data_IF_671901320691
#
_entry.id   IF_671901320691
#
_cell.length_a   1.000
_cell.length_b   1.000
_cell.length_c   1.000
_cell.angle_alpha   90.00
_cell.angle_beta   90.00
_cell.angle_gamma   90.00
#
_symmetry.space_group_name_H-M   'P 1'
#
loop_
_entity.id
_entity.type
_entity.pdbx_description
1 polymer ?
#
# COMPACT_ATOMS: atom_id res chain seq x y z
N UNK A 1 -10.11 -3.33 27.48
CA UNK A 1 -9.77 -3.96 25.53
C UNK A 1 -10.35 -4.68 24.95
N UNK A 2 -10.95 -5.66 25.51
CA UNK A 2 -11.96 -7.04 25.39
C UNK A 2 -13.43 -6.02 25.20
N UNK A 3 -13.51 -5.81 25.96
CA UNK A 3 -14.41 -4.66 25.69
C UNK A 3 -14.85 -3.83 24.24
N UNK A 4 -13.47 -3.41 24.37
CA UNK A 4 -13.40 -2.40 22.65
C UNK A 4 -13.33 -3.51 21.59
N UNK A 5 -12.64 -4.04 21.66
CA UNK A 5 -12.79 -5.08 20.38
C UNK A 5 -13.93 -5.93 20.18
N UNK A 6 -14.62 -6.81 21.32
CA UNK A 6 -16.01 -7.13 20.79
C UNK A 6 -17.51 -6.21 20.66
N UNK A 7 -17.19 -5.92 21.50
CA UNK A 7 -18.11 -4.54 21.66
C UNK A 7 -18.19 -3.42 20.39
N UNK A 8 -17.09 -3.28 19.70
CA UNK A 8 -17.09 -2.22 18.62
C UNK A 8 -18.11 -1.96 17.92
N UNK A 9 -19.07 -2.79 17.44
CA UNK A 9 -20.14 -2.13 16.72
C UNK A 9 -21.29 -2.13 17.57
N UNK A 10 -21.41 -1.90 18.85
CA UNK A 10 -22.33 -1.83 19.74
C UNK A 10 -22.11 -0.43 20.23
N UNK A 11 -21.21 0.24 20.27
CA UNK A 11 -20.48 1.26 21.19
C UNK A 11 -20.31 2.05 20.22
N UNK A 12 -19.55 2.07 19.10
CA UNK A 12 -19.19 2.87 17.90
C UNK A 12 -19.85 4.64 17.55
N UNK A 13 -21.20 3.90 17.41
CA UNK A 13 -22.27 5.33 17.19
C UNK A 13 -22.46 6.25 18.14
N UNK A 14 -21.94 5.74 19.46
CA UNK A 14 -22.49 6.60 21.04
C UNK A 14 -21.02 6.93 21.52
N UNK A 15 -19.73 7.10 21.01
CA UNK A 15 -18.64 7.64 21.07
C UNK A 15 -17.56 7.70 20.50
N UNK A 16 -16.74 8.73 20.78
CA UNK A 16 -15.36 8.89 19.34
C UNK A 16 -14.75 7.51 19.32
N UNK A 17 -15.05 7.07 18.15
CA UNK A 17 -13.96 5.21 17.70
C UNK A 17 -12.83 5.80 17.52
N UNK A 18 -12.50 6.66 16.94
CA UNK A 18 -10.96 7.63 16.44
C UNK A 18 -10.21 7.74 17.90
N UNK A 19 -10.72 8.00 19.10
CA UNK A 19 -9.90 8.62 20.06
C UNK A 19 -9.56 6.85 20.65
N UNK A 20 -10.89 6.66 20.59
CA UNK A 20 -10.83 4.71 21.02
C UNK A 20 -9.28 4.07 20.53
N UNK A 21 -9.11 4.24 18.69
CA UNK A 21 -8.32 3.75 18.19
C UNK A 21 -6.60 3.99 18.81
N UNK A 22 -7.01 5.25 18.55
CA UNK A 22 -4.98 6.30 19.39
C UNK A 22 -5.17 5.75 20.71
N UNK A 23 -6.14 5.74 21.32
CA UNK A 23 -5.66 5.46 22.66
C UNK A 23 -4.93 3.89 22.66
N UNK A 24 -5.41 3.13 22.30
CA UNK A 24 -4.77 1.34 21.91
C UNK A 24 -3.68 1.50 20.79
N UNK A 25 -3.61 2.21 20.16
CA UNK A 25 -2.35 2.60 19.47
C UNK A 25 -1.00 2.95 20.14
N UNK A 26 -1.59 4.22 21.38
CA UNK A 26 -0.79 4.45 22.42
C UNK A 26 -0.52 3.38 23.17
N UNK A 27 -0.99 2.60 23.95
CA UNK A 27 -1.26 1.07 24.66
C UNK A 27 -0.14 0.20 23.66
N UNK A 28 -0.13 0.15 22.41
CA UNK A 28 0.98 -0.98 21.42
C UNK A 28 1.92 -0.38 21.34
N UNK A 29 2.58 1.09 21.83
CA UNK A 29 3.43 1.83 21.59
C UNK A 29 4.51 2.13 22.64
N UNK A 30 3.80 2.13 23.82
CA UNK A 30 4.03 2.57 25.16
C UNK A 30 5.18 1.64 25.96
N UNK A 31 6.46 2.30 25.86
CA UNK A 31 7.70 1.09 26.75
C UNK A 31 7.29 0.78 28.06
N UNK A 32 6.48 0.86 28.83
CA UNK A 32 5.97 0.97 30.19
C UNK A 32 5.15 0.06 30.04
N UNK A 33 4.20 -0.55 28.73
CA UNK A 33 3.21 -1.45 28.44
C UNK A 33 3.49 -3.13 28.90
N UNK A 34 3.21 -3.35 29.76
CA UNK A 34 3.39 -5.28 29.69
C UNK A 34 3.64 -5.60 28.28
N UNK A 35 4.22 -6.63 28.41
CA UNK A 35 3.74 -7.55 26.71
C UNK A 35 2.29 -8.45 26.36
N UNK A 36 1.92 -8.44 27.24
CA UNK A 36 0.36 -9.21 27.33
C UNK A 36 -0.43 -8.17 26.74
N UNK A 37 -0.36 -6.92 27.31
CA UNK A 37 -1.39 -5.70 27.34
C UNK A 37 -0.77 -5.09 25.95
N UNK A 38 0.67 -4.95 25.32
CA UNK A 38 0.66 -4.49 23.81
C UNK A 38 -0.16 -5.61 22.94
N UNK A 39 0.34 -7.02 23.18
CA UNK A 39 -0.27 -8.14 22.35
C UNK A 39 -2.32 -7.93 22.29
N UNK A 40 -2.66 -7.33 23.56
CA UNK A 40 -4.01 -7.27 24.07
C UNK A 40 -4.55 -5.83 22.85
N UNK A 41 -3.59 -5.01 22.91
CA UNK A 41 -4.17 -4.26 21.94
C UNK A 41 -3.88 -4.22 20.79
N UNK A 42 -2.70 -4.62 20.12
CA UNK A 42 -2.62 -4.66 18.79
C UNK A 42 -4.15 -5.56 18.12
N UNK A 43 -4.02 -6.96 19.22
CA UNK A 43 -5.34 -8.11 18.73
C UNK A 43 -6.90 -6.70 19.07
N UNK A 44 -7.43 -6.03 19.69
CA UNK A 44 -8.22 -5.14 19.54
C UNK A 44 -8.15 -4.03 18.48
N UNK A 45 -7.12 -3.41 17.94
CA UNK A 45 -6.64 -2.51 17.20
C UNK A 45 -7.38 -3.41 15.59
N UNK A 46 -6.83 -4.90 15.47
CA UNK A 46 -7.24 -5.45 14.24
C UNK A 46 -8.97 -5.91 14.43
N UNK A 47 -9.02 -6.16 15.51
CA UNK A 47 -10.70 -6.61 15.48
C UNK A 47 -11.30 -4.96 15.24
N UNK A 48 -11.28 -4.02 15.69
CA UNK A 48 -11.60 -2.78 15.35
C UNK A 48 -11.77 -2.79 13.97
N UNK A 49 -10.27 -2.74 13.02
CA UNK A 49 -9.97 -2.89 11.63
C UNK A 49 -10.83 -3.58 10.91
N UNK A 50 -11.29 -5.00 11.33
CA UNK A 50 -12.26 -5.90 10.75
C UNK A 50 -13.35 -5.35 10.38
N UNK A 51 -14.11 -4.93 11.93
CA UNK A 51 -15.14 -4.35 11.90
C UNK A 51 -15.68 -3.25 11.11
N UNK A 52 -14.92 -2.31 11.63
CA UNK A 52 -14.59 -0.80 10.68
C UNK A 52 -13.07 -0.30 10.01
N UNK A 53 -13.02 -1.04 8.57
CA UNK A 53 -12.18 -1.01 8.21
C UNK A 53 -11.68 0.52 7.77
N UNK A 54 -12.63 1.51 7.56
CA UNK A 54 -12.69 2.67 7.09
C UNK A 54 -11.88 3.69 8.17
N UNK A 55 -12.81 3.84 8.95
CA UNK A 55 -12.58 4.53 10.31
C UNK A 55 -11.19 4.32 11.01
N UNK A 56 -10.89 2.88 11.38
CA UNK A 56 -9.06 2.38 11.51
C UNK A 56 -8.44 2.92 10.46
N UNK A 57 -8.55 2.64 9.26
CA UNK A 57 -7.54 3.13 8.30
C UNK A 57 -7.27 4.42 7.95
N UNK A 58 -8.32 5.06 8.34
CA UNK A 58 -8.36 6.73 8.08
C UNK A 58 -7.39 6.69 9.33
N UNK A 59 -7.79 6.54 10.10
CA UNK A 59 -6.96 6.88 11.46
C UNK A 59 -5.64 6.61 11.84
N UNK A 60 -5.07 5.56 10.91
CA UNK A 60 -3.81 5.34 11.39
C UNK A 60 -2.71 5.83 10.09
N UNK A 61 -4.18 5.91 8.94
CA UNK A 61 -2.59 6.99 8.34
C UNK A 61 -2.67 8.32 8.51
N UNK A 62 -3.62 8.63 9.02
CA UNK A 62 -3.54 10.21 9.24
C UNK A 62 -2.48 10.30 10.24
N UNK A 63 -2.26 9.62 11.54
CA UNK A 63 -1.55 9.68 12.40
C UNK A 63 0.08 9.29 11.72
N UNK A 64 0.14 8.08 10.67
CA UNK A 64 1.03 7.72 10.46
C UNK A 64 1.81 9.05 9.52
N UNK A 65 1.49 9.69 8.61
CA UNK A 65 1.77 10.77 7.93
C UNK A 65 2.28 12.10 8.91
N UNK A 66 1.09 12.46 9.65
CA UNK A 66 1.30 13.84 10.29
C UNK A 66 1.97 13.11 11.93
N UNK A 67 2.63 12.58 12.18
CA UNK A 67 2.96 12.50 13.71
C UNK A 67 4.33 12.70 13.52
N UNK A 68 5.00 13.19 15.05
CA UNK A 68 6.20 13.33 15.13
C UNK A 68 7.09 12.43 15.78
N UNK A 69 6.10 11.54 16.28
CA UNK A 69 6.82 10.60 17.43
C UNK A 69 7.04 9.36 16.26
N UNK A 70 8.47 8.94 16.68
CA UNK A 70 9.32 7.68 15.90
C UNK A 70 8.28 6.15 17.09
N UNK A 71 8.42 6.43 17.72
CA UNK A 71 7.14 5.13 18.56
C UNK A 71 6.06 5.09 18.28
N UNK A 72 5.10 6.19 17.86
CA UNK A 72 4.04 6.11 17.10
C UNK A 72 3.83 5.44 15.66
N UNK A 73 4.69 6.24 14.78
CA UNK A 73 4.80 5.52 13.34
C UNK A 73 5.45 4.00 13.16
N UNK A 74 6.26 3.85 13.98
CA UNK A 74 6.48 2.22 14.13
C UNK A 74 5.42 1.60 14.98
N UNK A 75 4.63 1.62 15.62
CA UNK A 75 3.44 1.11 16.78
C UNK A 75 2.50 0.83 14.73
N UNK A 76 2.51 2.10 14.33
CA UNK A 76 1.50 1.97 12.91
C UNK A 76 1.49 1.49 12.39
N UNK A 77 3.26 1.49 11.83
CA UNK A 77 3.90 0.29 10.75
C UNK A 77 3.45 -1.19 11.31
N UNK A 78 3.84 -1.37 12.77
CA UNK A 78 3.64 -2.68 13.36
C UNK A 78 2.19 -3.35 12.95
N UNK A 79 1.32 -2.42 13.53
CA UNK A 79 0.25 -2.87 13.50
C UNK A 79 -0.86 -3.13 12.09
N UNK A 80 0.00 -2.50 10.85
CA UNK A 80 0.00 -2.45 9.50
C UNK A 80 0.38 -3.76 8.76
N UNK A 81 1.54 -3.87 9.57
CA UNK A 81 2.17 -5.12 8.82
C UNK A 81 1.48 -6.62 9.61
N UNK A 82 1.04 -6.69 10.70
CA UNK A 82 0.35 -7.58 11.60
C UNK A 82 -1.00 -7.82 11.00
N UNK A 83 -1.99 -6.59 10.64
CA UNK A 83 -2.92 -6.34 9.91
C UNK A 83 -2.58 -7.17 8.84
N UNK A 84 -1.77 -6.73 7.74
CA UNK A 84 -1.54 -7.36 6.75
C UNK A 84 -1.28 -9.36 6.46
N UNK A 85 -0.78 -9.34 7.68
CA UNK A 85 0.14 -10.59 7.85
C UNK A 85 -1.04 -11.68 8.19
N UNK A 86 -2.22 -11.44 9.35
CA UNK A 86 -3.49 -12.11 9.75
C UNK A 86 -4.12 -12.16 9.22
N UNK A 87 -4.69 -11.39 7.96
CA UNK A 87 -5.63 -11.55 7.27
C UNK A 87 -4.91 -11.75 5.95
N UNK A 88 -3.58 -12.11 5.10
CA UNK A 88 -3.19 -13.01 4.76
C UNK A 88 -3.34 -14.20 5.07
N UNK A 89 -2.79 -14.83 5.97
CA UNK A 89 -2.10 -15.85 7.07
C UNK A 89 -4.55 -16.66 6.79
N UNK A 90 -5.19 -16.36 6.72
CA UNK A 90 -6.61 -16.38 6.75
C UNK A 90 -7.12 -16.91 5.13
N UNK A 91 -6.35 -16.09 4.67
CA UNK A 91 -6.33 -16.41 3.27
C UNK A 91 -5.44 -17.95 2.30
N UNK A 92 -4.19 -17.46 3.08
CA UNK A 92 -3.35 -18.51 2.33
C UNK A 92 -3.73 -20.14 3.10
N UNK A 93 -4.56 -20.53 3.83
CA UNK A 93 -5.02 -21.40 4.56
C UNK A 93 -6.30 -22.15 3.53
N UNK A 94 -6.77 -21.49 2.96
CA UNK A 94 -8.32 -21.78 1.71
C UNK A 94 -7.36 -22.01 -0.16
N UNK A 95 -6.07 -21.73 -0.02
CA UNK A 95 -5.21 -21.69 -1.18
C UNK A 95 -4.54 -23.08 -1.59
N UNK A 96 -3.95 -23.17 -0.81
CA UNK A 96 -2.82 -24.34 -0.28
C UNK A 96 -3.75 -25.93 -1.15
N UNK A 97 -4.50 -25.81 -1.06
CA UNK A 97 -5.55 -27.31 -1.67
C UNK A 97 -5.54 -26.86 -3.40
N UNK A 98 -5.35 -26.01 -3.96
CA UNK A 98 -5.64 -25.86 -5.59
C UNK A 98 -4.71 -25.71 -6.67
N UNK A 99 -3.29 -25.40 -6.34
CA UNK A 99 -2.61 -24.86 -7.82
C UNK A 99 -1.29 -25.06 -7.93
N UNK A 100 -0.80 -26.20 -8.67
CA UNK A 100 0.82 -26.35 -8.99
C UNK A 100 1.03 -25.33 -10.52
N UNK A 101 2.08 -25.23 -9.90
CA UNK A 101 3.15 -24.31 -11.48
C UNK A 101 3.29 -23.37 -11.86
N UNK A 102 4.04 -22.27 -11.69
CA UNK A 102 4.29 -20.96 -12.65
C UNK A 102 5.63 -20.70 -13.78
N UNK A 103 5.35 -20.11 -14.21
CA UNK A 103 6.64 -19.83 -15.14
C UNK A 103 6.08 -18.01 -15.46
N UNK A 104 6.75 -16.77 -14.97
CA UNK A 104 6.90 -15.46 -15.22
C UNK A 104 6.61 -14.86 -14.42
N UNK A 105 6.73 -13.89 -13.72
CA UNK A 105 6.74 -12.88 -12.49
C UNK A 105 5.24 -12.15 -12.88
N UNK A 106 5.19 -11.58 -14.15
CA UNK A 106 4.20 -10.90 -14.44
C UNK A 106 2.86 -11.39 -14.68
N UNK A 107 2.93 -12.84 -15.09
CA UNK A 107 1.85 -13.98 -15.06
C UNK A 107 1.70 -14.46 -13.62
N UNK A 108 2.80 -14.68 -12.39
CA UNK A 108 2.63 -14.78 -11.44
C UNK A 108 1.29 -13.58 -10.76
N UNK A 109 1.87 -12.45 -11.21
CA UNK A 109 1.67 -11.24 -10.29
C UNK A 109 -0.24 -11.24 -11.09
N UNK A 110 -0.16 -11.18 -11.70
CA UNK A 110 -1.57 -11.36 -12.76
C UNK A 110 -2.50 -12.83 -12.55
N UNK A 111 -1.61 -13.38 -12.06
CA UNK A 111 -2.56 -14.73 -12.34
C UNK A 111 -3.58 -14.56 -10.23
N UNK A 112 -2.63 -14.14 -9.52
CA UNK A 112 -2.93 -13.54 -8.27
C UNK A 112 -3.96 -12.50 -8.38
N UNK A 113 -4.31 -11.91 -9.12
CA UNK A 113 -5.03 -10.63 -9.31
C UNK A 113 -6.90 -10.99 -9.46
N UNK A 114 -6.84 -12.77 -9.76
CA UNK A 114 -8.21 -12.81 -9.18
C UNK A 114 -8.47 -13.56 -8.17
N UNK A 115 -7.66 -13.75 -7.21
CA UNK A 115 -8.30 -14.41 -5.82
C UNK A 115 -7.58 -14.03 -4.29
N UNK A 116 -6.91 -12.68 -4.54
CA UNK A 116 -6.58 -12.97 -3.39
C UNK A 116 -5.09 -11.55 -3.17
N UNK A 117 -6.41 -10.59 -3.41
CA UNK A 117 -5.90 -9.39 -1.90
C UNK A 117 -6.09 -10.07 -1.08
N UNK A 118 -5.20 -9.74 -0.08
CA UNK A 118 -5.38 -10.42 1.24
C UNK A 118 -6.32 -9.34 2.04
N UNK A 119 -6.12 -8.03 1.67
CA UNK A 119 -7.49 -7.36 2.13
C UNK A 119 -8.32 -6.41 1.06
N UNK A 120 -9.26 -6.27 0.46
CA UNK A 120 -9.35 -5.23 -0.61
C UNK A 120 -9.89 -3.94 -0.05
N UNK A 121 -9.88 -4.00 1.30
CA UNK A 121 -10.26 -2.87 2.30
C UNK A 121 -9.04 -1.96 2.27
N UNK A 122 -7.95 -2.78 2.23
CA UNK A 122 -6.65 -1.77 2.30
C UNK A 122 -6.01 -1.03 0.84
N UNK A 123 -7.02 -1.69 -0.39
CA UNK A 123 -6.52 -0.97 -1.51
C UNK A 123 -6.82 0.44 -1.51
N UNK A 124 -7.86 0.77 -1.53
CA UNK A 124 -7.91 2.56 -1.47
C UNK A 124 -6.41 3.39 -0.55
N UNK A 125 -5.68 2.88 0.03
CA UNK A 125 -4.86 3.17 1.25
C UNK A 125 -4.02 2.85 0.98
N UNK A 126 -3.54 1.96 0.25
CA UNK A 126 -2.04 1.50 -0.12
C UNK A 126 -1.24 3.02 -0.78
N UNK A 127 -1.98 4.21 -1.18
CA UNK A 127 -0.79 5.04 -1.56
C UNK A 127 -0.63 6.19 -0.38
N UNK A 128 -1.64 6.26 0.45
CA UNK A 128 -1.34 6.90 1.85
C UNK A 128 -0.17 5.92 2.94
N UNK A 129 -0.57 4.38 2.86
CA UNK A 129 -0.01 4.08 3.80
C UNK A 129 2.11 3.94 2.92
N UNK A 130 2.04 3.81 2.05
CA UNK A 130 3.04 4.13 0.94
C UNK A 130 4.02 5.50 1.33
N UNK A 131 3.19 6.55 1.01
CA UNK A 131 3.48 7.43 1.04
C UNK A 131 4.08 8.24 3.23
N UNK A 132 3.26 7.59 3.64
CA UNK A 132 3.58 7.57 5.31
C UNK A 132 4.77 7.18 5.41
N UNK A 133 5.06 5.86 4.69
CA UNK A 133 6.21 4.92 4.92
C UNK A 133 7.62 5.73 3.90
N UNK A 134 7.56 5.90 3.22
CA UNK A 134 8.30 6.93 2.24
C UNK A 134 8.95 8.51 3.20
N UNK A 135 7.51 9.78 3.62
CA UNK A 135 8.06 10.16 4.63
C UNK A 135 8.53 10.31 5.45
N UNK A 136 8.22 8.52 6.17
CA UNK A 136 9.50 8.23 7.45
C UNK A 136 10.34 7.96 7.29
N UNK A 137 11.12 7.52 5.74
CA UNK A 137 12.35 7.24 5.39
C UNK A 137 13.32 8.28 4.98
N UNK A 138 12.65 9.64 5.10
CA UNK A 138 13.63 10.94 4.69
C UNK A 138 14.90 11.15 5.51
N UNK A 139 15.78 11.61 3.92
CA UNK A 139 16.97 11.23 4.97
C UNK A 139 17.06 12.73 5.56
N UNK A 140 16.41 13.82 5.48
CA UNK A 140 16.55 15.12 6.11
C UNK A 140 16.25 14.91 7.81
N UNK A 141 15.66 13.84 7.64
CA UNK A 141 15.05 13.52 9.67
C UNK A 141 15.66 12.18 9.77
N UNK A 142 17.11 12.48 9.75
CA UNK A 142 17.76 11.50 10.53
C UNK A 142 17.44 10.58 11.72
N UNK A 143 17.25 11.53 13.04
CA UNK A 143 16.65 10.89 14.56
C UNK A 143 15.44 9.81 13.64
N UNK A 144 14.41 10.10 13.19
CA UNK A 144 13.25 9.44 12.89
C UNK A 144 13.50 8.51 12.05
N UNK A 145 14.23 8.52 11.06
CA UNK A 145 14.55 7.54 9.97
C UNK A 145 15.57 6.41 10.55
N UNK A 146 16.13 6.56 11.85
CA UNK A 146 17.03 5.45 12.26
C UNK A 146 16.07 4.34 13.23
N UNK A 147 15.45 5.27 13.68
CA UNK A 147 14.34 4.44 14.66
C UNK A 147 13.23 3.79 14.04
N UNK A 148 13.02 4.44 12.74
CA UNK A 148 11.60 3.97 11.97
C UNK A 148 12.04 2.85 10.71
N UNK A 149 13.33 2.83 10.13
CA UNK A 149 14.18 2.54 9.37
C UNK A 149 13.55 0.74 8.93
N UNK A 150 14.27 -0.29 9.75
CA UNK A 150 13.93 -1.30 9.86
C UNK A 150 12.20 -1.67 9.80
N UNK A 151 11.22 -0.66 10.44
CA UNK A 151 9.60 -1.15 10.69
C UNK A 151 9.20 -0.93 8.97
N UNK A 152 9.89 0.03 8.87
CA UNK A 152 9.29 1.09 7.45
C UNK A 152 9.67 -0.01 6.10
N UNK A 153 11.05 -0.27 6.26
CA UNK A 153 11.26 -1.42 4.92
C UNK A 153 10.61 -2.61 5.19
N UNK A 154 10.26 -3.07 6.52
CA UNK A 154 9.67 -4.53 6.45
C UNK A 154 8.43 -4.35 6.17
N UNK A 155 7.48 -3.14 6.58
CA UNK A 155 5.95 -2.95 6.05
C UNK A 155 6.26 -2.72 4.73
N UNK A 156 6.91 -2.32 4.01
CA UNK A 156 7.00 -1.43 2.59
C UNK A 156 7.05 -2.85 1.89
N UNK A 157 7.91 -3.86 2.01
CA UNK A 157 8.82 -5.18 1.74
C UNK A 157 7.31 -5.94 1.92
N UNK A 158 6.97 -5.88 2.56
CA UNK A 158 5.48 -6.68 3.17
C UNK A 158 4.12 -6.47 2.02
N UNK A 159 3.74 -4.93 1.95
CA UNK A 159 3.37 -4.47 0.64
C UNK A 159 3.58 -4.64 -0.75
N UNK A 160 4.79 -4.53 -1.08
CA UNK A 160 5.05 -5.22 -1.79
C UNK A 160 4.74 -6.83 -2.28
N UNK A 161 4.59 -7.44 -1.44
CA UNK A 161 4.65 -8.83 -1.31
C UNK A 161 3.52 -9.17 -1.47
N UNK A 162 2.85 -8.32 -0.91
CA UNK A 162 1.23 -9.12 -1.30
C UNK A 162 -0.07 -8.57 -1.58
N UNK A 163 0.17 -7.07 -2.28
CA UNK A 163 -0.50 -6.35 -2.96
C UNK A 163 0.26 -5.88 -4.45
N UNK A 164 -0.38 -6.53 -5.15
CA UNK A 164 -0.13 -6.81 -6.48
C UNK A 164 0.02 -4.74 -7.30
N UNK A 165 -0.43 -3.80 -6.75
CA UNK A 165 -0.58 -2.66 -7.21
C UNK A 165 0.67 -1.68 -6.67
N UNK A 166 1.51 -2.45 -5.68
CA UNK A 166 2.66 -1.80 -5.37
C UNK A 166 3.83 -2.76 -5.80
N UNK A 167 4.82 -1.59 -6.52
CA UNK A 167 6.18 -2.76 -6.80
C UNK A 167 7.42 -1.80 -6.42
N UNK A 168 8.27 -2.45 -6.14
CA UNK A 168 9.57 -1.83 -6.12
C UNK A 168 10.93 -1.85 -6.91
N UNK A 169 11.47 -1.25 -7.06
CA UNK A 169 12.92 -1.39 -7.64
C UNK A 169 13.82 -1.19 -7.10
N UNK A 170 14.72 -2.18 -7.12
CA UNK A 170 15.95 -1.96 -5.79
C UNK A 170 17.02 -0.91 -6.97
N UNK A 171 17.32 -0.83 -7.82
CA UNK A 171 18.58 -0.73 -8.51
C UNK A 171 18.01 1.08 -8.27
N UNK A 172 17.20 1.45 -8.77
CA UNK A 172 16.49 3.04 -8.95
C UNK A 172 15.91 3.23 -7.57
N UNK A 173 15.80 2.36 -6.72
CA UNK A 173 15.44 2.72 -5.12
C UNK A 173 13.97 3.64 -5.66
N UNK A 174 12.92 3.22 -6.12
CA UNK A 174 11.59 3.57 -6.86
C UNK A 174 10.73 2.77 -6.26
N UNK A 175 9.45 3.19 -5.58
CA UNK A 175 8.36 2.65 -5.41
C UNK A 175 7.38 3.31 -6.33
N UNK A 176 6.46 2.27 -6.63
CA UNK A 176 5.18 2.48 -7.33
C UNK A 176 4.02 2.03 -6.81
N UNK A 177 2.85 3.04 -6.51
CA UNK A 177 1.56 2.67 -5.84
C UNK A 177 0.64 2.56 -7.08
N UNK A 178 -0.48 1.74 -7.16
CA UNK A 178 -1.70 2.41 -7.98
C UNK A 178 -2.80 2.29 -7.13
N UNK A 179 -3.52 3.31 -7.14
CA UNK A 179 -5.02 3.99 -6.98
C UNK A 179 -6.28 3.34 -7.28
N UNK A 180 -7.26 3.65 -6.80
CA UNK A 180 -8.98 3.07 -7.08
C UNK A 180 -9.53 3.97 -8.17
N UNK A 181 -8.78 5.38 -8.33
CA UNK A 181 -9.29 6.24 -9.33
C UNK A 181 -8.10 6.75 -10.62
N UNK A 182 -7.55 5.38 -10.91
CA UNK A 182 -6.81 5.04 -11.93
C UNK A 182 -5.58 5.51 -11.97
N UNK A 183 -4.86 6.37 -10.95
CA UNK A 183 -3.61 6.86 -11.55
C UNK A 183 -2.51 6.05 -10.65
N UNK A 184 -1.12 5.95 -11.06
CA UNK A 184 -0.32 5.29 -10.36
C UNK A 184 1.10 6.35 -9.54
N UNK A 185 1.21 6.69 -8.48
CA UNK A 185 2.16 7.45 -7.97
C UNK A 185 3.47 6.97 -8.06
N UNK A 186 4.38 7.53 -8.26
CA UNK A 186 5.82 7.30 -8.33
C UNK A 186 6.74 7.96 -7.15
N UNK A 187 7.60 6.80 -6.17
CA UNK A 187 8.41 7.99 -5.41
C UNK A 187 9.38 7.46 -5.43
N UNK A 188 10.21 8.52 -5.19
CA UNK A 188 11.91 8.52 -4.99
C UNK A 188 12.22 7.89 -3.85
N UNK A 189 12.94 6.72 -2.89
CA UNK A 189 12.91 6.65 -1.85
C UNK A 189 14.90 7.17 -1.54
N UNK A 190 15.66 7.68 -2.60
CA UNK A 190 16.70 8.26 -1.92
C UNK A 190 16.48 9.47 -1.42
N UNK A 191 15.38 10.70 -1.91
CA UNK A 191 15.06 11.75 -1.45
C UNK A 191 13.79 11.61 -1.07
N UNK A 192 13.00 10.66 -0.84
CA UNK A 192 11.54 10.53 0.17
C UNK A 192 10.37 11.43 -0.53
N UNK A 193 10.53 11.88 -1.63
CA UNK A 193 9.78 12.63 -2.75
C UNK A 193 9.15 11.85 -3.61
N UNK A 194 7.50 12.23 -3.91
CA UNK A 194 7.14 12.29 -4.90
C UNK A 194 7.83 12.56 -6.21
N UNK A 195 8.05 11.11 -7.39
CA UNK A 195 8.54 11.72 -8.35
C UNK A 195 7.63 12.07 -9.67
N UNK A 196 6.65 11.05 -9.78
CA UNK A 196 5.57 11.35 -10.44
C UNK A 196 4.57 10.80 -10.20
N UNK A 197 3.50 11.22 -11.20
CA UNK A 197 2.30 10.86 -10.70
C UNK A 197 1.61 10.43 -12.41
N UNK A 198 1.11 9.23 -12.85
CA UNK A 198 0.70 8.55 -14.14
C UNK A 198 -0.43 8.61 -13.96
N UNK A 199 -1.77 9.49 -15.06
CA UNK A 199 -2.96 9.64 -14.82
C UNK A 199 -3.24 8.70 -16.16
N UNK A 200 -3.15 7.74 -16.16
CA UNK A 200 -3.39 6.19 -17.06
C UNK A 200 -4.90 5.79 -17.32
N UNK A 201 -5.52 5.49 -16.03
CA UNK A 201 -6.79 4.35 -16.19
C UNK A 201 -7.61 4.95 -15.80
N UNK A 202 -8.90 4.82 -16.45
CA UNK A 202 -10.26 5.57 -15.80
C UNK A 202 -10.84 4.80 -15.01
N UNK A 203 -10.76 3.50 -14.74
CA UNK A 203 -10.19 2.41 -14.10
C UNK A 203 -9.49 2.04 -12.43
N UNK A 204 -9.79 1.69 -11.37
CA UNK A 204 -8.80 1.13 -10.66
C UNK A 204 -7.50 0.25 -11.05
N UNK A 205 -5.81 1.31 -10.85
CA UNK A 205 -4.99 0.42 -10.77
C UNK A 205 -4.61 -1.17 -10.22
N UNK A 206 -4.80 -2.04 -10.68
CA UNK A 206 -4.81 -3.63 -10.79
C UNK A 206 -3.61 -4.16 -10.20
N UNK A 207 -2.21 -3.74 -11.07
CA UNK A 207 -1.11 -4.38 -11.18
C UNK A 207 -0.16 -3.37 -11.48
N UNK A 208 1.04 -3.25 -10.43
CA UNK A 208 1.92 -2.06 -11.12
C UNK A 208 3.08 -3.32 -11.10
N UNK A 209 4.24 -2.55 -12.19
CA UNK A 209 5.59 -3.13 -12.45
C UNK A 209 6.53 -2.31 -13.36
N UNK A 210 7.77 -2.43 -12.49
CA UNK A 210 8.88 -1.83 -13.03
C UNK A 210 9.85 -2.48 -14.27
N UNK A 211 10.05 -2.03 -15.23
CA UNK A 211 11.04 -2.80 -16.11
C UNK A 211 12.09 -2.98 -15.54
N UNK A 212 13.47 -4.48 -15.81
CA UNK A 212 14.40 -4.54 -15.45
C UNK A 212 15.44 -3.78 -14.76
N UNK A 213 15.43 -2.41 -15.74
CA UNK A 213 16.33 -1.32 -15.99
C UNK A 213 15.58 0.02 -15.20
N UNK A 214 14.14 -0.06 -14.61
CA UNK A 214 13.81 0.68 -14.19
C UNK A 214 13.49 1.70 -14.92
N UNK A 215 13.32 1.61 -15.79
CA UNK A 215 13.21 3.04 -17.07
C UNK A 215 11.56 3.08 -17.20
N UNK A 216 11.69 2.07 -17.17
CA UNK A 216 9.45 1.98 -17.75
C UNK A 216 8.68 1.26 -16.77
N UNK A 217 7.59 1.52 -16.56
CA UNK A 217 6.52 1.45 -15.80
C UNK A 217 5.36 0.45 -16.46
N UNK A 218 4.97 -0.92 -15.73
CA UNK A 218 3.75 -0.91 -16.62
C UNK A 218 2.54 -0.95 -15.29
N UNK A 219 1.50 -0.42 -16.44
CA UNK A 219 0.24 -0.17 -15.46
C UNK A 219 -0.81 -1.08 -15.92
N UNK A 220 -1.70 -1.89 -15.31
CA UNK A 220 -2.68 -2.48 -15.21
C UNK A 220 -4.27 -2.10 -14.84
N UNK A 221 -5.41 -2.74 -15.79
CA UNK A 221 -6.93 -1.66 -14.95
C UNK A 221 -7.07 -3.21 -15.76
N UNK A 222 -7.46 -4.23 -14.64
CA UNK A 222 -8.30 -5.53 -14.92
C UNK A 222 -9.83 -5.26 -15.67
N UNK A 223 -10.70 -4.36 -14.70
CA UNK A 223 -11.62 -3.45 -15.57
C UNK A 223 -11.69 -2.58 -16.24
N UNK A 224 -10.80 -1.71 -16.77
CA UNK A 224 -10.84 -1.62 -17.84
C UNK A 224 -10.25 -2.61 -19.12
N UNK A 225 -9.56 -3.67 -18.76
CA UNK A 225 -9.41 -4.95 -19.55
C UNK A 225 -7.93 -4.19 -20.30
N UNK A 226 -6.97 -3.24 -19.62
CA UNK A 226 -6.26 -2.46 -20.87
C UNK A 226 -4.52 -2.71 -19.79
N UNK A 227 -3.54 -3.07 -20.31
CA UNK A 227 -2.14 -2.86 -19.97
C UNK A 227 -1.38 -1.66 -20.53
N UNK A 228 -0.94 -0.80 -19.64
CA UNK A 228 -0.47 0.81 -20.04
C UNK A 228 1.22 1.04 -19.85
N UNK A 229 2.20 0.82 -20.44
CA UNK A 229 3.34 1.18 -20.95
C UNK A 229 3.81 2.15 -20.75
N UNK A 230 4.85 2.97 -19.43
CA UNK A 230 5.18 4.37 -19.84
C UNK A 230 6.70 4.41 -19.01
N UNK A 231 6.94 6.03 -20.01
CA UNK A 231 8.60 5.96 -19.57
C UNK A 231 8.59 7.75 -18.72
N UNK A 232 8.66 7.23 -17.11
CA UNK A 232 8.41 8.20 -16.86
C UNK A 232 9.70 9.30 -16.64
N UNK A 233 9.74 10.19 -17.10
CA UNK A 233 10.81 11.15 -16.96
C UNK A 233 10.86 12.21 -16.19
N UNK A 234 11.78 12.19 -15.48
CA UNK A 234 12.39 13.30 -14.27
C UNK A 234 12.98 14.78 -14.40
N UNK A 235 12.34 15.57 -14.28
CA UNK A 235 13.23 17.11 -13.94
C UNK A 235 12.36 18.05 -15.12
N UNK A 236 12.80 19.23 -15.15
CA UNK A 236 13.06 20.65 -15.47
C UNK A 236 11.68 20.75 -16.96
N UNK A 237 12.47 19.94 -17.54
CA UNK A 237 11.60 19.84 -19.10
C UNK A 237 10.58 19.43 -18.88
N UNK A 238 9.38 18.76 -18.16
CA UNK A 238 8.40 18.16 -17.62
C UNK A 238 7.49 19.31 -17.35
N UNK A 239 8.65 20.38 -16.74
CA UNK A 239 7.28 21.66 -16.27
C UNK A 239 7.60 22.78 -17.38
N UNK A 240 9.09 22.82 -17.86
CA UNK A 240 8.93 23.37 -19.05
C UNK A 240 7.75 23.53 -20.30
N UNK A 241 8.03 21.84 -20.65
CA UNK A 241 7.86 21.43 -21.72
C UNK A 241 5.81 21.44 -21.09
N UNK A 242 5.48 21.54 -20.57
CA UNK A 242 4.17 21.27 -19.78
C UNK A 242 3.91 22.62 -19.71
N UNK A 243 4.12 23.92 -20.09
CA UNK A 243 4.06 25.05 -19.99
C UNK A 243 4.16 25.76 -21.44
N UNK A 244 4.72 24.63 -22.59
CA UNK A 244 5.42 25.30 -23.89
C UNK A 244 4.72 24.51 -25.07
N UNK A 245 3.91 23.27 -24.58
CA UNK A 245 3.05 22.51 -25.17
C UNK A 245 2.44 21.63 -24.60
N UNK A 246 1.03 21.44 -24.60
CA UNK A 246 0.26 20.87 -23.94
C UNK A 246 0.14 19.04 -23.88
N UNK A 247 1.86 18.50 -23.78
CA UNK A 247 1.75 17.30 -24.81
C UNK A 247 3.00 16.91 -23.62
N UNK A 248 3.56 17.52 -23.23
CA UNK A 248 4.93 17.08 -22.22
C UNK A 248 5.07 16.83 -20.92
N UNK A 249 4.26 16.51 -20.19
CA UNK A 249 4.56 15.69 -19.22
C UNK A 249 4.14 14.25 -19.96
N UNK A 250 4.99 13.16 -19.96
CA UNK A 250 4.27 11.70 -19.95
C UNK A 250 3.03 11.66 -19.93
N UNK A 251 1.83 12.23 -20.55
CA UNK A 251 0.40 11.67 -20.27
C UNK A 251 -0.11 10.89 -20.92
N UNK A 252 0.08 9.81 -22.37
CA UNK A 252 -0.28 9.15 -22.82
C UNK A 252 1.22 7.95 -22.95
N UNK A 253 0.45 6.84 -22.85
CA UNK A 253 1.15 5.44 -22.80
C UNK A 253 1.91 5.43 -24.26
N UNK A 254 2.89 5.08 -23.85
CA UNK A 254 3.89 4.51 -24.79
C UNK A 254 3.39 3.19 -25.66
N UNK A 255 2.49 2.54 -25.14
CA UNK A 255 1.79 1.20 -26.14
C UNK A 255 0.86 1.09 -24.57
N UNK A 256 -0.70 0.59 -25.39
CA UNK A 256 -1.98 -0.14 -24.28
C UNK A 256 -1.80 -1.68 -25.34
N UNK A 257 -2.10 -2.66 -24.45
CA UNK A 257 -2.42 -3.39 -25.07
C UNK A 257 -4.05 -3.79 -24.27
N UNK A 258 -4.78 -4.63 -25.40
CA UNK A 258 -5.57 -5.55 -24.39
C UNK A 258 -5.72 -6.99 -23.64
N UNK A 259 -5.45 -6.88 -21.82
CA UNK A 259 -5.69 -8.21 -21.46
C UNK A 259 -6.34 -8.83 -22.07
N UNK A 260 -5.83 -10.25 -22.74
CA UNK A 260 -6.66 -11.36 -23.37
C UNK A 260 -6.49 -12.18 -22.35
N UNK A 261 -8.08 -12.69 -21.37
CA UNK A 261 -8.15 -13.57 -20.65
C UNK A 261 -8.58 -14.95 -21.36
N UNK A 262 -7.14 -15.76 -22.04
CA UNK A 262 -7.61 -17.01 -22.50
C UNK A 262 -8.19 -18.41 -21.48
N UNK A 263 -9.56 -18.34 -21.35
CA UNK A 263 -10.52 -19.30 -20.73
C UNK A 263 -11.48 -18.98 -20.41
N UNK A 264 -12.44 -18.84 -21.46
CA UNK A 264 -13.84 -19.25 -21.63
C UNK A 264 -13.89 -20.74 -21.51
N UNK A 265 -13.52 -21.24 -20.62
CA UNK A 265 -14.35 -22.54 -20.54
C UNK A 265 -13.91 -23.38 -19.05
N UNK A 266 -15.24 -22.70 -18.18
CA UNK A 266 -15.67 -23.28 -17.04
C UNK A 266 -17.88 -22.47 -17.45
N UNK A 267 -18.72 -22.57 -17.84
CA UNK A 267 -19.50 -23.06 -17.80
C UNK A 267 -20.08 -24.16 -16.67
#
# INVERSE_FOLDING_TARGET
MELCAKGFATWEPHFNAAAVVRTLLALSSNSSSSPVQVKSAQRALVQIGTVNTLLFVTTITYDLVHSKSAAEKTAILKVISYFIYKVSASIEFRLTALLPFVHDVVYYKLSQTWFCCPCPALYPLLPKIVEGGVKALDPNVHQMRQAILKTATATLHDLVKFYPPVAFHGGAQRLAVGTMEGATVLYDLRTATRWHVIEGHVKPVTAVAFSPDGRNVVTCSFEEGTLKTWHPTAGLLGMITGSMNSNAASTKPIKTLPIKVEGDEFC
#
